data_IF_175543727189
#
_entry.id   IF_175543727189
#
_cell.length_a   1.000
_cell.length_b   1.000
_cell.length_c   1.000
_cell.angle_alpha   90.00
_cell.angle_beta   90.00
_cell.angle_gamma   90.00
#
_symmetry.space_group_name_H-M   'P 1'
#
loop_
_entity.id
_entity.type
_entity.pdbx_description
1 polymer ?
#
# COMPACT_ATOMS: atom_id res chain seq x y z
N UNK A 1 0.74 12.89 5.54
CA UNK A 1 1.66 11.52 5.74
C UNK A 1 2.88 11.11 6.66
N UNK A 2 4.01 11.80 5.87
CA UNK A 2 5.64 11.55 5.78
C UNK A 2 5.49 12.54 7.01
N UNK A 3 4.84 14.05 7.05
CA UNK A 3 5.32 14.87 8.57
C UNK A 3 4.80 14.11 9.61
N UNK A 4 3.29 13.61 9.82
CA UNK A 4 2.56 12.81 10.44
C UNK A 4 4.15 11.73 11.37
N UNK A 5 4.50 10.65 10.46
CA UNK A 5 5.56 9.83 10.65
C UNK A 5 6.48 10.36 11.36
N UNK A 6 7.13 11.10 10.84
CA UNK A 6 8.54 12.36 11.46
C UNK A 6 7.66 12.30 13.02
N UNK A 7 6.58 13.07 12.95
CA UNK A 7 6.79 13.43 14.12
C UNK A 7 6.24 12.28 15.07
N UNK A 8 6.21 11.29 15.04
CA UNK A 8 6.05 9.88 15.85
C UNK A 8 7.42 9.02 15.97
N UNK A 9 8.23 10.01 15.99
CA UNK A 9 9.57 9.74 16.32
C UNK A 9 10.46 8.96 14.82
N UNK A 10 9.88 8.89 14.01
CA UNK A 10 10.08 8.24 12.72
C UNK A 10 11.85 9.11 11.43
N UNK A 11 13.21 9.07 11.73
CA UNK A 11 13.66 9.28 10.70
C UNK A 11 13.47 9.10 8.94
N UNK A 12 12.98 10.10 8.44
CA UNK A 12 12.37 10.14 7.25
C UNK A 12 13.80 10.95 6.16
N UNK A 13 14.41 10.27 5.32
CA UNK A 13 15.38 11.12 4.60
C UNK A 13 14.33 10.91 3.60
N UNK A 14 14.33 12.17 2.46
CA UNK A 14 14.17 11.76 1.13
C UNK A 14 15.02 13.46 0.65
N UNK A 15 14.74 12.88 -1.23
CA UNK A 15 15.52 13.86 -2.11
C UNK A 15 14.14 14.67 -2.54
N UNK A 16 14.27 15.73 -2.66
CA UNK A 16 13.04 16.22 -3.72
C UNK A 16 13.26 16.92 -4.94
N UNK A 17 13.50 16.98 -6.13
CA UNK A 17 13.58 17.90 -6.92
C UNK A 17 12.45 19.28 -7.06
N UNK A 18 12.90 20.17 -6.96
CA UNK A 18 12.24 21.52 -6.68
C UNK A 18 10.91 22.21 -5.88
N UNK A 19 10.96 21.95 -4.71
CA UNK A 19 9.69 21.62 -3.88
C UNK A 19 8.39 22.82 -3.91
N UNK A 20 7.53 22.83 -4.14
CA UNK A 20 6.85 23.54 -3.58
C UNK A 20 6.77 24.69 -2.08
N UNK A 21 6.44 25.92 -2.10
CA UNK A 21 6.44 26.59 -1.06
C UNK A 21 5.75 25.79 0.10
N UNK A 22 4.49 25.78 0.16
CA UNK A 22 3.71 24.69 1.07
C UNK A 22 4.55 23.85 1.80
N UNK A 23 5.19 22.96 0.34
CA UNK A 23 5.82 21.58 1.01
C UNK A 23 6.75 21.53 1.70
N UNK A 24 8.17 22.79 1.34
CA UNK A 24 9.00 23.18 1.67
C UNK A 24 9.39 24.28 3.32
N UNK A 25 7.92 24.43 3.49
CA UNK A 25 7.34 24.57 5.32
C UNK A 25 7.11 23.44 5.70
N UNK A 26 7.26 22.25 4.96
CA UNK A 26 6.45 20.79 6.49
C UNK A 26 8.13 20.12 6.50
N UNK A 27 8.53 20.64 6.00
CA UNK A 27 10.29 20.39 6.60
C UNK A 27 10.69 20.49 7.77
N UNK A 28 11.09 19.56 8.40
CA UNK A 28 12.18 20.21 9.76
C UNK A 28 13.30 19.97 9.65
N UNK A 29 14.01 20.08 8.72
CA UNK A 29 15.38 19.94 8.21
C UNK A 29 15.40 20.03 6.84
N UNK A 30 16.30 20.98 6.06
CA UNK A 30 16.68 21.02 4.94
C UNK A 30 17.88 20.54 4.52
N UNK A 31 18.58 19.95 3.95
CA UNK A 31 20.02 19.58 3.36
C UNK A 31 20.11 20.19 1.98
N UNK A 32 21.00 21.00 1.56
CA UNK A 32 21.01 21.33 0.06
C UNK A 32 22.46 21.43 -0.17
N UNK A 33 22.88 20.23 -1.55
CA UNK A 33 23.98 19.76 -2.20
C UNK A 33 24.39 21.13 -2.75
N UNK A 34 25.36 21.54 -3.71
CA UNK A 34 25.77 22.22 -5.03
C UNK A 34 27.19 21.57 -4.94
N UNK A 35 27.63 21.16 -6.33
CA UNK A 35 28.80 20.50 -6.93
C UNK A 35 29.64 20.03 -6.11
N UNK A 36 28.86 19.17 -5.28
CA UNK A 36 29.46 17.74 -4.29
C UNK A 36 29.45 18.68 -3.03
N UNK A 37 29.73 19.63 -2.87
CA UNK A 37 29.63 20.38 -1.47
C UNK A 37 27.90 20.54 -0.64
N UNK A 38 28.23 20.51 0.59
CA UNK A 38 26.65 21.01 1.39
C UNK A 38 27.12 22.20 1.36
N UNK A 39 25.90 23.09 0.88
CA UNK A 39 25.49 24.62 0.84
C UNK A 39 24.54 25.45 1.81
N UNK A 40 23.71 24.76 2.04
CA UNK A 40 22.89 24.67 3.29
C UNK A 40 22.35 23.17 3.78
N UNK A 41 22.17 23.54 5.23
CA UNK A 41 21.96 22.66 6.40
C UNK A 41 21.07 23.42 7.51
N UNK A 42 19.77 23.22 7.40
CA UNK A 42 18.85 24.02 8.38
C UNK A 42 17.51 23.76 8.44
N UNK A 43 16.96 24.06 9.27
CA UNK A 43 15.52 24.44 9.26
C UNK A 43 15.01 25.27 8.20
N UNK A 44 13.76 25.34 7.29
CA UNK A 44 13.12 26.10 6.09
C UNK A 44 12.84 27.81 6.54
N UNK A 45 12.47 27.75 8.05
CA UNK A 45 12.96 29.10 8.09
C UNK A 45 14.16 30.11 8.33
N UNK A 46 15.09 29.37 8.50
CA UNK A 46 16.38 29.87 8.98
C UNK A 46 16.48 30.65 6.83
N UNK A 47 16.08 29.86 6.24
CA UNK A 47 16.73 29.92 4.76
C UNK A 47 16.88 31.08 4.29
N UNK A 48 16.25 32.05 4.14
CA UNK A 48 15.69 33.28 4.11
C UNK A 48 17.21 34.21 4.80
N UNK A 49 16.90 34.33 5.71
CA UNK A 49 17.81 35.02 6.92
C UNK A 49 19.64 34.31 6.49
N UNK A 50 19.58 33.19 5.83
CA UNK A 50 21.00 32.62 5.77
C UNK A 50 21.53 33.56 4.34
N UNK A 51 20.63 33.15 3.63
CA UNK A 51 20.90 34.13 2.21
C UNK A 51 21.06 35.65 2.21
N UNK A 52 20.26 36.00 3.24
CA UNK A 52 20.07 37.50 3.27
C UNK A 52 21.69 37.73 3.94
N UNK A 53 22.37 37.59 4.65
CA UNK A 53 23.78 37.23 5.22
C UNK A 53 24.52 37.28 4.53
N UNK A 54 24.42 36.46 2.83
CA UNK A 54 25.13 36.19 2.15
C UNK A 54 25.62 37.30 0.94
N UNK A 55 24.66 38.34 1.09
CA UNK A 55 23.90 39.46 0.00
C UNK A 55 22.57 39.00 -1.11
N UNK A 56 22.24 37.58 -0.54
CA UNK A 56 21.15 37.46 -1.68
C UNK A 56 19.53 37.54 -1.06
N UNK A 57 19.15 39.08 -1.60
CA UNK A 57 17.65 39.04 -1.14
C UNK A 57 16.37 38.33 -2.10
N UNK A 58 15.55 37.58 -1.01
CA UNK A 58 14.63 37.20 -2.00
C UNK A 58 13.67 37.59 -1.98
N UNK A 59 13.00 37.74 -3.26
CA UNK A 59 11.97 38.48 -3.13
C UNK A 59 10.39 37.95 -2.51
N UNK A 60 9.58 39.17 -2.18
CA UNK A 60 8.22 38.68 -0.85
C UNK A 60 7.54 37.74 -1.77
N UNK A 61 7.30 37.64 -3.02
CA UNK A 61 6.18 36.30 -3.60
C UNK A 61 7.05 34.95 -4.39
N UNK A 62 8.53 35.49 -4.23
CA UNK A 62 9.30 33.94 -4.57
C UNK A 62 9.24 33.36 -3.35
N UNK A 63 9.69 32.00 -4.08
CA UNK A 63 9.38 30.71 -2.78
C UNK A 63 11.18 30.59 -2.57
N UNK A 64 11.39 30.06 -1.15
CA UNK A 64 12.66 30.65 -0.70
C UNK A 64 13.74 29.25 -1.19
N UNK A 65 12.64 27.83 -1.39
CA UNK A 65 13.37 26.96 -2.05
C UNK A 65 14.12 26.94 -3.44
N UNK A 66 12.79 27.27 -4.57
CA UNK A 66 13.28 27.86 -5.40
C UNK A 66 14.43 28.69 -6.03
N UNK A 67 14.55 29.70 -4.36
CA UNK A 67 15.35 30.93 -4.71
C UNK A 67 16.78 30.33 -4.07
N UNK A 68 16.66 29.55 -3.29
CA UNK A 68 18.35 28.66 -2.91
C UNK A 68 18.60 28.39 -4.20
N UNK A 69 18.05 27.04 -4.45
CA UNK A 69 18.29 26.44 -5.70
C UNK A 69 19.04 26.84 -7.29
N UNK A 70 18.26 28.33 -7.49
CA UNK A 70 18.78 29.70 -8.53
C UNK A 70 20.13 30.22 -7.97
N UNK A 71 20.12 30.35 -6.74
CA UNK A 71 21.68 30.89 -6.13
C UNK A 71 22.74 29.98 -6.36
N UNK A 72 22.58 28.77 -6.02
CA UNK A 72 23.58 27.47 -5.76
C UNK A 72 23.59 27.32 -7.65
N UNK A 73 22.84 27.15 -8.23
CA UNK A 73 23.16 26.96 -9.76
C UNK A 73 24.07 27.82 -10.16
N UNK A 74 23.50 29.19 -9.93
CA UNK A 74 23.95 30.09 -10.85
C UNK A 74 25.64 30.71 -10.04
N UNK A 75 25.71 30.06 -8.74
CA UNK A 75 26.95 30.28 -7.73
C UNK A 75 28.17 30.20 -8.54
N UNK A 76 29.29 30.62 -8.43
CA UNK A 76 31.08 30.36 -8.81
C UNK A 76 31.08 29.27 -7.48
N UNK A 77 32.11 28.74 -8.26
CA UNK A 77 32.82 27.83 -7.31
C UNK A 77 33.33 28.16 -5.99
N UNK A 78 33.81 29.58 -6.16
CA UNK A 78 34.46 30.20 -4.27
C UNK A 78 33.15 30.64 -4.00
N UNK A 79 31.59 30.96 -4.21
CA UNK A 79 31.03 31.22 -3.33
C UNK A 79 30.19 30.15 -3.07
N UNK A 80 30.51 28.93 -3.63
CA UNK A 80 30.01 27.59 -3.31
C UNK A 80 31.04 27.14 -2.23
N UNK A 81 32.17 27.54 -1.76
CA UNK A 81 33.14 27.05 -1.24
C UNK A 81 32.43 27.97 0.32
N UNK A 82 32.43 29.34 -0.10
CA UNK A 82 32.01 30.22 0.56
C UNK A 82 30.75 29.65 1.88
N UNK A 83 29.84 29.02 1.03
CA UNK A 83 28.40 28.33 1.55
C UNK A 83 28.45 27.01 2.57
N UNK A 84 29.66 26.44 1.69
CA UNK A 84 29.78 25.27 2.71
C UNK A 84 30.72 25.58 3.70
N UNK A 85 31.68 26.18 4.19
CA UNK A 85 32.30 26.93 5.10
C UNK A 85 31.02 27.16 5.81
N UNK A 86 30.42 28.15 5.92
CA UNK A 86 29.22 28.77 6.55
C UNK A 86 28.13 27.79 6.96
N UNK A 87 27.40 26.92 6.01
CA UNK A 87 26.86 25.98 5.96
C UNK A 87 27.34 24.88 7.53
N UNK A 88 28.86 25.02 7.95
CA UNK A 88 29.36 23.57 9.36
C UNK A 88 28.90 24.39 10.30
N UNK A 89 28.29 25.87 10.54
CA UNK A 89 27.95 26.34 11.71
C UNK A 89 26.83 25.61 12.14
N UNK A 90 26.38 25.80 13.40
CA UNK A 90 24.97 25.30 14.07
C UNK A 90 24.35 26.03 14.31
N UNK A 91 24.47 27.70 14.35
CA UNK A 91 23.34 28.57 14.09
C UNK A 91 21.91 28.30 13.73
N UNK A 92 21.81 27.80 12.40
CA UNK A 92 20.99 27.79 11.32
C UNK A 92 20.21 26.45 11.35
N UNK A 93 20.56 25.27 12.22
CA UNK A 93 20.66 24.05 11.83
C UNK A 93 19.31 23.53 13.14
N UNK A 94 19.03 24.40 14.16
CA UNK A 94 17.81 23.94 15.03
C UNK A 94 16.54 25.36 14.40
N UNK A 95 15.81 25.19 14.44
CA UNK A 95 14.40 26.01 14.88
C UNK A 95 14.54 26.11 16.24
N UNK A 96 13.77 27.35 17.38
CA UNK A 96 14.31 27.51 18.40
C UNK A 96 13.03 26.37 19.22
N UNK A 97 13.41 25.14 19.12
CA UNK A 97 12.65 24.26 20.01
C UNK A 97 13.25 22.85 19.92
N UNK A 98 14.79 22.23 20.30
CA UNK A 98 15.26 21.41 20.50
C UNK A 98 15.20 20.83 21.74
N UNK A 99 13.86 20.33 22.50
CA UNK A 99 13.70 19.41 23.73
C UNK A 99 13.20 17.82 23.41
N UNK A 100 13.27 16.96 21.93
CA UNK A 100 12.72 16.06 22.10
C UNK A 100 13.45 15.26 21.41
N UNK A 101 14.79 14.79 22.03
CA UNK A 101 15.54 13.99 22.04
C UNK A 101 14.32 12.41 21.74
N UNK A 102 14.13 11.77 21.15
CA UNK A 102 13.25 10.44 20.68
C UNK A 102 13.28 9.59 22.09
N UNK A 103 12.42 9.85 23.14
CA UNK A 103 12.65 8.33 23.79
C UNK A 103 12.50 7.25 23.74
N UNK A 104 12.11 6.61 22.46
CA UNK A 104 11.74 5.80 21.84
C UNK A 104 13.46 4.70 21.55
N UNK A 105 14.68 5.93 21.26
CA UNK A 105 15.83 5.42 21.37
C UNK A 105 16.94 4.57 22.54
N UNK A 106 16.07 4.83 23.52
CA UNK A 106 16.11 4.26 25.56
C UNK A 106 15.64 2.78 24.91
N UNK A 107 13.95 2.80 24.27
CA UNK A 107 13.37 1.78 24.43
C UNK A 107 13.91 0.70 23.16
N UNK A 108 14.32 0.81 21.96
CA UNK A 108 14.95 0.64 20.73
C UNK A 108 16.61 0.17 21.32
N UNK A 109 17.24 0.50 22.20
CA UNK A 109 18.23 -0.38 22.74
C UNK A 109 17.73 -1.50 23.73
N UNK A 110 16.59 -1.24 24.75
CA UNK A 110 16.58 -1.53 26.03
C UNK A 110 15.51 -3.44 25.32
N UNK A 111 15.22 -3.28 24.00
CA UNK A 111 14.60 -4.06 23.26
C UNK A 111 15.16 -4.89 22.25
N UNK A 112 16.99 -4.35 21.88
CA UNK A 112 17.54 -5.19 21.82
C UNK A 112 18.37 -6.01 22.15
N UNK A 113 18.41 -6.01 23.40
CA UNK A 113 19.10 -6.72 24.84
C UNK A 113 18.28 -7.70 25.00
N UNK A 114 17.02 -7.91 24.93
CA UNK A 114 16.05 -9.10 25.37
C UNK A 114 15.48 -10.35 24.61
N UNK A 115 16.12 -9.88 22.81
CA UNK A 115 15.76 -10.92 22.11
C UNK A 115 14.35 -11.82 22.03
N UNK A 116 13.76 -11.16 22.42
CA UNK A 116 12.32 -11.42 22.44
C UNK A 116 11.38 -11.64 21.22
N UNK A 117 11.92 -10.90 20.03
CA UNK A 117 11.61 -11.38 18.25
C UNK A 117 13.02 -11.26 17.19
N UNK A 118 13.20 -12.24 16.72
CA UNK A 118 14.23 -11.92 15.90
C UNK A 118 13.57 -11.10 14.78
N UNK A 119 14.68 -9.89 14.78
CA UNK A 119 14.67 -8.70 13.86
C UNK A 119 13.72 -8.92 12.63
N UNK A 120 13.85 -9.81 11.81
CA UNK A 120 12.90 -10.48 10.32
C UNK A 120 11.51 -10.08 11.05
N UNK A 121 11.14 -11.12 11.88
CA UNK A 121 9.41 -11.04 12.15
C UNK A 121 9.28 -9.94 12.46
N UNK A 122 9.88 -8.64 13.31
CA UNK A 122 9.65 -7.68 13.49
C UNK A 122 9.46 -6.25 12.48
N UNK A 123 10.52 -6.72 11.28
CA UNK A 123 10.44 -5.58 10.65
C UNK A 123 9.43 -6.12 9.26
N UNK A 124 8.63 -7.88 9.06
CA UNK A 124 8.03 -8.50 8.38
C UNK A 124 6.71 -7.84 8.82
N UNK A 125 6.25 -7.70 9.98
CA UNK A 125 4.77 -7.48 10.88
C UNK A 125 4.37 -6.28 10.40
N UNK A 126 5.92 -5.11 10.67
CA UNK A 126 5.93 -3.75 10.50
C UNK A 126 5.55 -2.88 8.81
N UNK A 127 6.39 -3.80 8.24
CA UNK A 127 6.30 -3.68 6.94
C UNK A 127 4.79 -3.64 5.98
N UNK A 128 4.48 -5.15 7.12
CA UNK A 128 2.96 -5.94 6.25
C UNK A 128 1.60 -4.52 7.07
N UNK A 129 1.63 -3.64 8.41
CA UNK A 129 1.18 -2.98 9.08
C UNK A 129 1.31 -1.40 8.12
N UNK A 130 2.62 -1.30 7.81
CA UNK A 130 2.51 0.21 7.02
C UNK A 130 2.19 -0.10 5.32
N UNK A 131 1.50 -1.24 5.22
CA UNK A 131 1.92 -1.37 3.35
C UNK A 131 0.61 -0.11 3.13
N UNK A 132 0.91 0.90 1.87
CA UNK A 132 0.35 1.87 1.99
C UNK A 132 -1.03 1.34 1.36
N UNK A 133 -2.59 2.26 1.79
CA UNK A 133 -3.87 1.16 1.43
C UNK A 133 -4.36 1.18 -0.31
N UNK A 134 -2.98 2.36 -0.87
CA UNK A 134 -3.51 2.17 -2.29
C UNK A 134 -3.19 0.33 -2.65
N UNK A 135 -1.94 0.31 -2.28
CA UNK A 135 -1.69 -1.40 -2.70
C UNK A 135 -2.36 -2.62 -2.25
N UNK A 136 -3.51 -2.27 -1.34
CA UNK A 136 -4.55 -3.14 -0.93
C UNK A 136 -5.82 -3.21 -2.00
N UNK A 137 -6.08 -2.29 -2.76
CA UNK A 137 -6.88 -2.27 -3.96
C UNK A 137 -6.18 -2.84 -5.19
N UNK A 138 -4.82 -2.63 -5.81
CA UNK A 138 -3.87 -3.54 -6.46
C UNK A 138 -4.42 -5.23 -5.94
N UNK A 139 -4.02 -5.44 -5.19
CA UNK A 139 -3.78 -6.79 -4.78
C UNK A 139 -5.63 -7.55 -4.62
N UNK A 140 -6.27 -6.64 -4.34
CA UNK A 140 -7.35 -7.62 -4.35
C UNK A 140 -8.12 -7.15 -5.79
N UNK A 141 -7.87 -6.53 -6.49
CA UNK A 141 -8.32 -6.55 -7.93
C UNK A 141 -7.50 -7.89 -8.85
N UNK A 142 -6.37 -8.41 -8.66
CA UNK A 142 -5.66 -9.10 -9.02
C UNK A 142 -5.82 -11.03 -8.29
N UNK A 143 -6.45 -10.42 -7.28
CA UNK A 143 -7.09 -12.08 -6.65
C UNK A 143 -8.68 -12.47 -6.69
N UNK A 144 -9.24 -11.32 -7.28
CA UNK A 144 -10.88 -11.49 -7.82
C UNK A 144 -10.18 -12.02 -8.61
N UNK A 145 -9.93 -11.65 -10.16
CA UNK A 145 -9.30 -12.21 -11.55
C UNK A 145 -8.92 -13.83 -11.38
N UNK A 146 -8.09 -13.70 -10.47
CA UNK A 146 -8.06 -15.12 -10.64
C UNK A 146 -8.19 -16.66 -9.88
N UNK A 147 -9.40 -15.41 -8.55
CA UNK A 147 -10.76 -16.75 -8.32
C UNK A 147 -11.73 -16.50 -9.32
N UNK A 148 -11.90 -15.67 -10.09
CA UNK A 148 -12.90 -15.86 -11.34
C UNK A 148 -12.47 -16.80 -12.13
N UNK A 149 -11.07 -16.82 -13.19
CA UNK A 149 -10.25 -17.86 -14.03
C UNK A 149 -10.21 -19.03 -13.28
N UNK A 150 -10.28 -19.41 -12.13
CA UNK A 150 -10.46 -20.82 -11.71
C UNK A 150 -11.65 -21.42 -11.17
N UNK A 151 -12.39 -20.43 -10.95
CA UNK A 151 -13.65 -20.64 -10.19
C UNK A 151 -14.96 -21.61 -11.10
N UNK A 152 -14.40 -22.56 -12.02
CA UNK A 152 -15.20 -23.63 -12.59
C UNK A 152 -16.32 -23.13 -13.82
N UNK A 153 -15.98 -21.49 -14.40
CA UNK A 153 -17.00 -20.95 -15.83
C UNK A 153 -16.26 -20.94 -17.02
N UNK A 154 -15.00 -20.42 -16.45
CA UNK A 154 -13.71 -20.40 -17.92
C UNK A 154 -12.78 -21.92 -17.99
N UNK A 155 -12.93 -22.29 -16.78
CA UNK A 155 -12.26 -23.98 -17.31
C UNK A 155 -12.68 -24.59 -16.44
N UNK A 156 -13.63 -25.63 -16.84
CA UNK A 156 -14.31 -26.83 -16.38
C UNK A 156 -13.52 -27.72 -15.64
N UNK A 157 -14.41 -28.04 -14.69
CA UNK A 157 -13.74 -28.89 -13.59
C UNK A 157 -13.38 -29.98 -13.73
N UNK A 158 -13.71 -30.58 -14.65
CA UNK A 158 -13.55 -32.34 -15.41
C UNK A 158 -12.47 -32.31 -15.90
N UNK A 159 -11.85 -31.04 -16.46
CA UNK A 159 -10.19 -31.03 -17.31
C UNK A 159 -9.24 -29.65 -16.58
N UNK A 160 -9.96 -29.49 -15.32
CA UNK A 160 -8.56 -29.23 -14.26
C UNK A 160 -7.55 -30.10 -13.93
N UNK A 161 -6.06 -29.94 -13.67
CA UNK A 161 -5.62 -30.34 -13.12
C UNK A 161 -5.48 -30.29 -11.48
N UNK A 162 -4.90 -31.10 -10.82
CA UNK A 162 -4.77 -31.45 -9.35
C UNK A 162 -4.90 -29.64 -8.60
N UNK A 163 -3.98 -29.56 -8.73
CA UNK A 163 -3.44 -27.97 -8.23
C UNK A 163 -4.84 -26.95 -8.73
N UNK A 164 -5.37 -27.02 -9.47
CA UNK A 164 -6.19 -26.00 -9.85
C UNK A 164 -7.35 -26.89 -9.18
N UNK A 165 -7.74 -27.84 -9.42
CA UNK A 165 -9.11 -28.43 -8.85
C UNK A 165 -9.21 -27.86 -6.96
N UNK A 166 -8.03 -28.37 -6.16
CA UNK A 166 -7.75 -27.87 -5.32
C UNK A 166 -7.90 -26.34 -5.06
N UNK A 167 -7.19 -25.68 -5.99
CA UNK A 167 -7.07 -23.72 -5.64
C UNK A 167 -8.80 -23.40 -6.14
N UNK A 168 -9.57 -23.77 -6.46
CA UNK A 168 -10.86 -23.74 -6.77
C UNK A 168 -11.86 -24.09 -5.60
N UNK A 169 -11.62 -25.29 -5.59
CA UNK A 169 -12.51 -25.72 -4.21
C UNK A 169 -12.05 -24.64 -2.79
N UNK A 170 -11.15 -23.61 -2.63
CA UNK A 170 -10.64 -22.88 -1.68
C UNK A 170 -11.38 -21.93 -2.43
N UNK A 171 -11.51 -21.89 -3.27
CA UNK A 171 -12.65 -20.30 -3.66
C UNK A 171 -13.93 -20.10 -3.15
N UNK A 172 -13.87 -18.96 -2.71
CA UNK A 172 -15.41 -18.47 -2.21
C UNK A 172 -16.27 -18.38 -3.80
N UNK A 173 -15.49 -17.62 -4.77
CA UNK A 173 -16.26 -17.77 -6.18
C UNK A 173 -16.42 -19.01 -7.06
N UNK A 174 -15.94 -20.41 -6.73
CA UNK A 174 -16.54 -21.39 -6.99
C UNK A 174 -17.64 -22.19 -6.33
N UNK A 175 -17.80 -22.00 -5.27
CA UNK A 175 -19.02 -22.19 -4.79
C UNK A 175 -20.21 -21.60 -4.78
N UNK A 176 -20.04 -20.02 -4.86
CA UNK A 176 -20.88 -18.76 -5.45
C UNK A 176 -21.20 -19.13 -6.91
N UNK A 177 -20.85 -19.57 -7.94
CA UNK A 177 -20.81 -20.14 -9.37
C UNK A 177 -21.68 -21.28 -8.96
N UNK A 178 -21.38 -22.83 -8.45
CA UNK A 178 -21.97 -23.93 -8.21
C UNK A 178 -23.29 -23.33 -8.04
N UNK A 179 -23.45 -22.81 -7.01
CA UNK A 179 -24.72 -22.61 -6.51
C UNK A 179 -25.61 -21.38 -7.04
N UNK A 180 -25.13 -20.68 -7.95
CA UNK A 180 -25.79 -19.77 -8.70
C UNK A 180 -26.52 -20.48 -9.96
N UNK A 181 -25.90 -21.41 -10.47
CA UNK A 181 -26.14 -22.74 -11.77
C UNK A 181 -26.81 -23.71 -10.89
N UNK A 182 -26.98 -24.15 -10.09
CA UNK A 182 -27.84 -24.88 -8.93
C UNK A 182 -29.26 -24.32 -8.73
N UNK A 183 -28.84 -22.89 -8.48
CA UNK A 183 -30.19 -22.54 -8.43
C UNK A 183 -31.19 -22.18 -10.00
N UNK A 184 -30.19 -21.99 -10.95
CA UNK A 184 -31.20 -21.11 -11.87
C UNK A 184 -31.67 -22.84 -12.70
N UNK A 185 -30.56 -23.91 -12.91
CA UNK A 185 -30.74 -25.17 -13.52
C UNK A 185 -30.97 -26.45 -12.86
N UNK A 186 -30.84 -26.23 -11.01
CA UNK A 186 -30.92 -27.75 -10.57
C UNK A 186 -32.57 -27.72 -10.21
N UNK A 187 -32.75 -28.57 -8.90
CA UNK A 187 -34.23 -28.74 -8.70
C UNK A 187 -35.58 -28.61 -9.48
N UNK A 188 -35.60 -30.03 -10.69
CA UNK A 188 -36.38 -30.02 -11.20
C UNK A 188 -37.10 -28.19 -12.06
N UNK A 189 -36.56 -27.99 -12.54
CA UNK A 189 -36.82 -26.92 -13.47
C UNK A 189 -37.32 -27.74 -14.91
N UNK A 190 -38.14 -26.64 -14.97
CA UNK A 190 -38.37 -27.25 -16.67
C UNK A 190 -37.48 -27.18 -17.68
N UNK A 191 -37.48 -27.93 -18.71
CA UNK A 191 -36.62 -28.48 -20.03
C UNK A 191 -36.51 -26.88 -20.49
N UNK A 192 -35.09 -26.94 -21.03
CA UNK A 192 -34.46 -25.72 -21.96
C UNK A 192 -35.73 -25.79 -23.62
N UNK A 193 -36.29 -24.91 -23.91
CA UNK A 193 -36.56 -24.83 -25.77
C UNK A 193 -35.59 -25.27 -26.42
N UNK A 194 -35.04 -26.02 -26.96
CA UNK A 194 -34.89 -26.23 -28.09
C UNK A 194 -35.23 -25.83 -29.30
N UNK A 195 -34.46 -25.35 -30.00
CA UNK A 195 -34.74 -25.03 -31.83
C UNK A 195 -35.40 -26.41 -32.65
N UNK A 196 -36.36 -25.21 -33.16
CA UNK A 196 -37.22 -26.57 -34.07
C UNK A 196 -36.26 -27.12 -35.33
N UNK A 197 -35.29 -26.34 -35.84
CA UNK A 197 -34.51 -26.88 -37.11
C UNK A 197 -33.43 -28.05 -36.80
N UNK A 198 -33.40 -28.68 -35.59
CA UNK A 198 -32.31 -29.84 -34.71
C UNK A 198 -33.84 -30.89 -34.34
N UNK A 199 -33.19 -32.16 -34.38
CA UNK A 199 -33.89 -33.19 -34.02
C UNK A 199 -33.34 -33.81 -32.86
N UNK A 200 -32.17 -33.72 -32.41
CA UNK A 200 -31.37 -33.77 -30.93
C UNK A 200 -30.67 -32.98 -30.60
N UNK A 201 -31.20 -32.70 -29.45
CA UNK A 201 -30.68 -31.88 -28.14
C UNK A 201 -30.11 -32.22 -27.06
N UNK A 202 -28.99 -32.00 -26.64
CA UNK A 202 -28.34 -32.67 -25.22
C UNK A 202 -28.82 -31.65 -23.92
N UNK A 203 -28.78 -30.27 -24.85
CA UNK A 203 -29.46 -29.38 -23.64
C UNK A 203 -30.76 -29.43 -23.10
N UNK A 204 -31.19 -30.29 -23.49
CA UNK A 204 -33.12 -30.06 -23.50
C UNK A 204 -33.46 -30.25 -22.19
N UNK A 205 -32.17 -31.37 -21.32
CA UNK A 205 -32.43 -31.30 -19.72
C UNK A 205 -31.35 -30.51 -19.02
N UNK A 206 -31.77 -29.69 -18.02
CA UNK A 206 -30.83 -28.47 -17.45
C UNK A 206 -29.85 -29.50 -16.48
N UNK A 207 -30.26 -30.49 -16.35
CA UNK A 207 -28.86 -31.13 -15.65
C UNK A 207 -28.00 -31.70 -16.03
N UNK A 208 -28.28 -32.68 -17.18
CA UNK A 208 -27.33 -32.56 -18.13
C UNK A 208 -25.92 -31.36 -18.54
N UNK A 209 -26.48 -30.11 -18.96
CA UNK A 209 -25.66 -28.91 -18.36
C UNK A 209 -25.07 -29.07 -17.51
N UNK A 210 -25.70 -29.04 -16.07
CA UNK A 210 -24.63 -29.08 -14.95
C UNK A 210 -23.81 -30.03 -14.79
N UNK A 211 -23.82 -31.45 -15.31
CA UNK A 211 -22.96 -32.47 -14.96
C UNK A 211 -21.86 -32.39 -15.77
N UNK A 212 -21.79 -31.94 -17.02
CA UNK A 212 -20.87 -31.64 -18.36
C UNK A 212 -20.17 -30.15 -17.46
N UNK A 213 -20.30 -29.77 -16.79
CA UNK A 213 -19.99 -28.24 -16.47
C UNK A 213 -19.58 -28.45 -14.83
N UNK A 214 -19.76 -29.78 -14.52
CA UNK A 214 -19.61 -30.44 -13.14
C UNK A 214 -19.63 -29.47 -11.90
N UNK A 215 -20.69 -29.05 -11.96
CA UNK A 215 -21.02 -27.96 -11.18
C UNK A 215 -22.48 -28.82 -10.23
N UNK A 216 -22.60 -30.37 -10.31
CA UNK A 216 -24.01 -31.02 -9.23
C UNK A 216 -22.73 -31.82 -8.31
N UNK A 217 -21.94 -31.46 -7.61
CA UNK A 217 -21.32 -32.16 -7.38
C UNK A 217 -21.72 -31.98 -5.21
N UNK A 218 -22.03 -30.56 -4.65
CA UNK A 218 -22.89 -30.71 -3.25
C UNK A 218 -24.07 -29.78 -3.94
N UNK A 219 -24.59 -30.22 -2.61
CA UNK A 219 -26.28 -29.58 -2.66
C UNK A 219 -26.41 -27.97 -2.71
N UNK A 220 -27.15 -27.47 -2.76
CA UNK A 220 -27.30 -25.78 -3.01
C UNK A 220 -26.64 -25.27 -1.38
N UNK A 221 -27.40 -25.73 -0.59
CA UNK A 221 -27.97 -25.35 0.72
C UNK A 221 -25.74 -25.57 1.82
N UNK A 222 -25.37 -26.35 0.77
CA UNK A 222 -23.91 -26.85 1.36
C UNK A 222 -23.17 -25.64 1.07
N UNK A 223 -23.28 -25.34 -0.06
CA UNK A 223 -22.80 -24.01 -1.02
C UNK A 223 -22.87 -22.69 -0.03
N UNK A 224 -24.23 -22.28 -0.08
CA UNK A 224 -24.44 -21.19 1.21
C UNK A 224 -24.53 -21.43 2.25
N UNK A 225 -23.73 -22.61 3.10
CA UNK A 225 -23.27 -22.23 4.28
C UNK A 225 -21.72 -22.12 4.08
N UNK A 226 -21.02 -22.77 3.12
CA UNK A 226 -19.76 -22.18 2.86
C UNK A 226 -19.64 -20.89 2.48
N UNK A 227 -20.19 -20.19 1.82
CA UNK A 227 -20.44 -18.63 1.30
C UNK A 227 -20.52 -18.25 2.39
N UNK A 228 -21.37 -18.40 3.35
CA UNK A 228 -21.74 -17.41 4.56
C UNK A 228 -20.75 -17.61 5.68
N UNK A 229 -19.95 -19.06 6.18
CA UNK A 229 -19.02 -19.16 6.67
C UNK A 229 -17.60 -18.17 6.50
N UNK A 230 -17.38 -18.05 4.62
CA UNK A 230 -16.30 -17.67 4.28
C UNK A 230 -17.02 -15.74 4.57
N UNK A 231 -18.12 -15.28 4.75
CA UNK A 231 -18.74 -13.90 4.72
C UNK A 231 -18.03 -13.74 6.28
N UNK A 232 -18.45 -14.62 7.38
CA UNK A 232 -18.36 -14.02 8.43
C UNK A 232 -17.20 -14.66 9.10
N UNK A 233 -15.80 -15.07 8.54
CA UNK A 233 -14.80 -14.85 8.70
C UNK A 233 -14.11 -14.03 7.74
N UNK A 234 -14.36 -13.63 6.95
CA UNK A 234 -13.86 -12.14 6.11
C UNK A 234 -14.11 -10.89 7.60
N UNK A 235 -15.24 -11.04 7.80
CA UNK A 235 -15.70 -10.17 8.73
C UNK A 235 -14.93 -9.60 10.12
N UNK A 236 -14.75 -11.40 10.84
CA UNK A 236 -14.10 -11.32 11.48
C UNK A 236 -12.56 -11.08 11.44
N UNK A 237 -11.70 -11.43 10.65
CA UNK A 237 -10.32 -11.18 10.11
C UNK A 237 -10.66 -9.63 10.04
N UNK A 238 -11.36 -8.67 9.60
CA UNK A 238 -11.14 -7.52 9.40
C UNK A 238 -11.54 -7.00 10.91
N UNK A 239 -12.05 -7.08 11.45
CA UNK A 239 -12.61 -6.54 12.48
C UNK A 239 -11.36 -6.73 13.56
N UNK A 240 -10.84 -7.97 13.13
CA UNK A 240 -9.40 -8.63 14.24
C UNK A 240 -8.22 -7.24 13.55
N UNK A 241 -8.04 -7.29 12.44
CA UNK A 241 -6.78 -6.44 11.67
C UNK A 241 -7.45 -4.91 11.96
N UNK A 242 -8.12 -4.21 11.66
CA UNK A 242 -8.86 -2.93 12.61
C UNK A 242 -8.54 -2.75 14.12
N UNK A 243 -8.88 -3.78 14.82
CA UNK A 243 -8.12 -3.87 16.46
C UNK A 243 -7.15 -3.89 16.94
N UNK A 244 -6.41 -4.75 15.78
CA UNK A 244 -4.86 -4.72 16.21
C UNK A 244 -3.93 -3.45 15.54
N UNK A 245 -4.57 -2.62 14.48
CA UNK A 245 -4.12 -1.41 14.57
C UNK A 245 -4.13 -0.39 15.17
N UNK A 246 -5.83 -0.26 15.58
CA UNK A 246 -5.89 0.70 16.36
C UNK A 246 -5.32 0.45 18.17
N UNK A 247 -4.81 -0.78 18.14
CA UNK A 247 -4.08 -0.66 19.58
C UNK A 247 -2.57 -0.06 19.11
N UNK A 248 -2.40 -0.14 18.51
CA UNK A 248 -0.77 0.50 17.86
C UNK A 248 -0.66 1.35 16.88
N UNK A 249 -1.85 2.52 17.42
CA UNK A 249 -2.03 3.64 17.04
C UNK A 249 -1.85 4.57 18.24
#
# INVERSE_FOLDING_TARGET
MLKTLAERGRTIVCTIHQPSASMYHLFSHVYIMAKGKCVYQGAPENTVPYLALHGYICPKYHNPADFLLEVTSDASTQDIDKFAIAATETNWRSSINSENVPQELKIIKKEHFNRWYKLRTFYAAFLAADLPMQNGTFIGAISTVTMLSVAGFLCFFPHMNTVFYYASNLSYFSFSMEGLLQAVYGYNREKLVCPEDEIFCLYTSPKQFLTELGMDKLPYWVDVGWITGYFILFRLLAYYSLKFRLKHL
#
